data_IF_271423357152
#
_entry.id   IF_271423357152
#
_cell.length_a   1.000
_cell.length_b   1.000
_cell.length_c   1.000
_cell.angle_alpha   90.00
_cell.angle_beta   90.00
_cell.angle_gamma   90.00
#
_symmetry.space_group_name_H-M   'P 1'
#
loop_
_entity.id
_entity.type
_entity.pdbx_description
1 polymer ?
#
# COMPACT_ATOMS: atom_id res chain seq x y z
N UNK A 1 -63.81 36.78 22.58
CA UNK A 1 -63.27 35.49 23.13
C UNK A 1 -61.85 35.99 22.58
N UNK A 2 -60.94 35.67 23.06
CA UNK A 2 -59.60 35.39 22.38
C UNK A 2 -58.92 34.63 22.22
N UNK A 3 -58.51 33.95 21.13
CA UNK A 3 -57.76 32.74 20.69
C UNK A 3 -56.76 33.54 19.81
N UNK A 4 -55.40 33.59 20.84
CA UNK A 4 -53.96 33.98 19.71
C UNK A 4 -53.74 32.61 18.93
N UNK A 5 -53.42 33.15 17.43
CA UNK A 5 -52.92 32.06 16.57
C UNK A 5 -50.96 32.08 16.94
N UNK A 6 -50.50 31.24 17.91
CA UNK A 6 -48.96 31.02 17.81
C UNK A 6 -48.41 31.21 16.26
N UNK A 7 -47.81 31.42 15.86
CA UNK A 7 -46.76 31.26 14.64
C UNK A 7 -46.06 31.07 14.95
N UNK A 8 -45.47 29.33 15.34
CA UNK A 8 -44.48 28.85 14.96
C UNK A 8 -43.82 29.38 14.46
N UNK A 9 -42.64 30.21 13.88
CA UNK A 9 -41.57 29.87 12.74
C UNK A 9 -40.82 28.69 13.29
N UNK A 10 -41.22 27.59 12.28
CA UNK A 10 -40.01 26.34 11.83
C UNK A 10 -39.28 26.91 11.00
N UNK A 11 -37.96 26.99 11.40
CA UNK A 11 -36.72 27.65 10.61
C UNK A 11 -36.61 26.25 9.53
N UNK A 12 -37.22 26.56 8.03
CA UNK A 12 -36.93 26.09 6.99
C UNK A 12 -35.38 25.25 6.88
N UNK A 13 -35.25 24.36 7.74
CA UNK A 13 -33.79 23.45 7.26
C UNK A 13 -33.57 23.27 5.82
N UNK A 14 -33.23 24.14 4.99
CA UNK A 14 -32.74 23.71 3.62
C UNK A 14 -32.22 22.20 3.51
N UNK A 15 -32.50 21.22 3.20
CA UNK A 15 -32.25 20.01 2.85
C UNK A 15 -31.27 20.70 1.49
N UNK A 16 -29.70 20.77 2.08
CA UNK A 16 -28.58 20.65 0.98
C UNK A 16 -28.52 19.15 0.60
N UNK A 17 -28.90 19.44 -0.55
CA UNK A 17 -28.73 18.22 -1.70
C UNK A 17 -27.02 18.63 -1.58
N UNK A 18 -26.41 17.44 -0.98
CA UNK A 18 -25.14 16.95 -0.83
C UNK A 18 -25.21 16.24 -2.46
N UNK A 19 -24.38 17.44 -3.50
CA UNK A 19 -24.47 16.91 -4.49
C UNK A 19 -23.34 15.74 -4.35
N UNK A 20 -23.73 14.56 -5.47
CA UNK A 20 -23.39 13.26 -4.78
C UNK A 20 -21.77 13.09 -5.47
N UNK A 21 -21.13 13.06 -4.36
CA UNK A 21 -19.35 13.06 -4.47
C UNK A 21 -19.17 11.51 -5.82
N UNK A 22 -18.45 12.29 -7.18
CA UNK A 22 -18.17 11.26 -8.00
C UNK A 22 -17.57 10.06 -7.86
N UNK A 23 -17.63 9.07 -8.02
CA UNK A 23 -16.77 8.18 -8.67
C UNK A 23 -15.33 8.05 -8.71
N UNK A 24 -14.56 7.85 -7.99
CA UNK A 24 -13.09 7.92 -8.69
C UNK A 24 -12.94 7.23 -9.85
N UNK A 25 -13.38 6.42 -10.42
CA UNK A 25 -13.79 5.81 -11.96
C UNK A 25 -14.48 7.19 -12.37
N UNK A 26 -15.34 8.07 -12.33
CA UNK A 26 -15.76 9.28 -12.96
C UNK A 26 -14.98 9.99 -12.67
N UNK A 27 -14.23 10.42 -11.79
CA UNK A 27 -12.96 11.74 -11.74
C UNK A 27 -12.23 11.13 -12.45
N UNK A 28 -11.65 10.16 -12.72
CA UNK A 28 -10.46 9.41 -13.56
C UNK A 28 -10.63 9.68 -15.35
N UNK A 29 -12.18 9.53 -15.40
CA UNK A 29 -12.23 9.85 -16.78
C UNK A 29 -12.53 10.98 -16.92
N UNK A 30 -13.16 12.15 -16.25
CA UNK A 30 -13.82 13.17 -16.52
C UNK A 30 -13.01 14.55 -16.10
N UNK A 31 -11.47 14.49 -14.78
CA UNK A 31 -11.31 15.56 -14.48
C UNK A 31 -9.48 15.15 -14.95
N UNK A 32 -9.41 16.27 -15.82
CA UNK A 32 -7.94 15.72 -16.25
C UNK A 32 -6.76 16.13 -15.51
N UNK A 33 -6.73 16.78 -14.09
CA UNK A 33 -6.15 17.26 -13.29
C UNK A 33 -5.63 15.90 -12.34
N UNK A 34 -6.97 15.64 -11.90
CA UNK A 34 -7.37 13.72 -11.34
C UNK A 34 -6.58 12.55 -11.90
N UNK A 35 -6.41 12.32 -13.33
CA UNK A 35 -6.42 11.75 -13.91
C UNK A 35 -4.89 11.96 -14.26
N UNK A 36 -3.96 12.89 -14.46
CA UNK A 36 -2.69 13.37 -14.89
C UNK A 36 -2.13 12.99 -13.12
N UNK A 37 -2.92 12.97 -12.28
CA UNK A 37 -2.07 12.85 -10.71
C UNK A 37 -2.07 11.32 -10.04
N UNK A 38 -3.31 10.83 -10.81
CA UNK A 38 -3.21 9.85 -10.61
C UNK A 38 -2.66 9.03 -11.93
N UNK A 39 -2.03 9.12 -13.00
CA UNK A 39 -0.52 8.20 -14.08
C UNK A 39 0.31 8.74 -13.00
N UNK A 40 0.74 10.15 -13.03
CA UNK A 40 1.85 10.67 -11.86
C UNK A 40 2.51 9.13 -10.86
N UNK A 41 1.09 9.02 -9.74
CA UNK A 41 1.56 8.10 -8.79
C UNK A 41 2.17 6.82 -9.34
N UNK A 42 1.07 6.00 -10.09
CA UNK A 42 0.92 5.08 -11.31
C UNK A 42 2.43 4.83 -11.12
N UNK A 43 3.16 5.73 -12.05
CA UNK A 43 4.98 5.82 -12.67
C UNK A 43 5.42 5.63 -11.21
N UNK A 44 5.37 6.20 -10.52
CA UNK A 44 5.80 5.99 -9.08
C UNK A 44 5.90 4.49 -8.46
N UNK A 45 5.29 3.92 -8.23
CA UNK A 45 5.17 2.56 -8.16
C UNK A 45 5.32 1.53 -8.94
N UNK A 46 5.90 1.84 -10.39
CA UNK A 46 6.04 1.22 -11.25
C UNK A 46 8.04 1.75 -10.92
N UNK A 47 8.42 2.69 -10.62
CA UNK A 47 9.20 2.84 -10.35
C UNK A 47 9.92 1.80 -8.83
N UNK A 48 9.12 1.81 -7.79
CA UNK A 48 9.27 0.89 -6.62
C UNK A 48 9.21 -0.28 -7.42
N UNK A 49 8.31 -1.04 -7.92
CA UNK A 49 8.08 -2.61 -8.26
C UNK A 49 9.11 -2.99 -9.20
N UNK A 50 10.33 -3.99 -8.79
CA UNK A 50 10.57 -4.62 -9.48
C UNK A 50 9.87 -5.43 -10.82
N UNK A 51 10.68 -5.14 -12.12
CA UNK A 51 9.95 -5.03 -13.63
C UNK A 51 9.04 -6.62 -13.69
N UNK A 52 9.89 -7.81 -12.99
CA UNK A 52 9.54 -8.97 -13.02
C UNK A 52 8.06 -9.35 -12.01
N UNK A 53 8.19 -8.76 -11.31
CA UNK A 53 6.57 -8.91 -10.43
C UNK A 53 5.33 -7.45 -10.98
N UNK A 54 5.76 -6.28 -12.30
CA UNK A 54 5.27 -5.27 -12.54
C UNK A 54 3.54 -5.61 -12.36
N UNK A 55 2.79 -5.03 -11.93
CA UNK A 55 1.21 -5.28 -11.95
C UNK A 55 1.14 -4.43 -13.59
N UNK A 56 -0.09 -4.28 -13.96
CA UNK A 56 -0.69 -4.20 -14.88
C UNK A 56 -1.19 -2.06 -13.88
N UNK A 57 -1.52 -1.63 -14.98
CA UNK A 57 -1.47 -0.03 -14.59
C UNK A 57 -3.19 -0.01 -14.02
N UNK A 58 -4.07 -0.68 -14.13
CA UNK A 58 -5.33 -0.70 -13.98
C UNK A 58 -5.30 -1.23 -11.81
N UNK A 59 -4.55 -2.44 -12.32
CA UNK A 59 -4.05 -2.97 -10.68
C UNK A 59 -3.66 -1.76 -10.10
N UNK A 60 -2.17 -1.34 -10.40
CA UNK A 60 -1.46 -0.13 -9.58
C UNK A 60 -2.37 0.93 -9.06
N UNK A 61 -3.31 1.24 -9.89
CA UNK A 61 -3.93 2.69 -9.55
C UNK A 61 -5.36 2.39 -8.49
N UNK A 62 -5.46 0.75 -8.31
CA UNK A 62 -6.20 0.64 -7.36
C UNK A 62 -4.99 -0.22 -5.95
N UNK A 63 -3.83 0.08 -6.25
CA UNK A 63 -3.15 0.61 -5.09
C UNK A 63 -3.20 1.61 -4.47
N UNK A 64 -3.44 2.61 -5.07
CA UNK A 64 -3.59 4.13 -4.90
C UNK A 64 -4.42 4.65 -4.44
N UNK A 65 -5.68 4.28 -4.93
CA UNK A 65 -6.88 5.05 -5.05
C UNK A 65 -7.88 3.38 -4.83
N UNK A 66 -7.96 3.05 -3.49
CA UNK A 66 -8.86 2.40 -2.99
C UNK A 66 -10.03 3.02 -2.18
N UNK A 67 -10.87 2.08 -2.19
CA UNK A 67 -12.00 2.87 -1.81
C UNK A 67 -13.19 1.25 -0.81
N UNK A 68 -13.56 1.64 0.24
CA UNK A 68 -14.02 0.54 0.61
C UNK A 68 -14.91 -0.08 -0.14
N UNK A 69 -15.56 -1.25 -0.12
CA UNK A 69 -16.33 -2.04 -0.92
C UNK A 69 -16.02 -1.62 -2.65
N UNK A 70 -15.38 -1.50 -3.12
CA UNK A 70 -14.40 -0.82 -4.64
C UNK A 70 -14.77 -3.10 -4.74
N UNK A 71 -15.49 -2.97 -5.94
CA UNK A 71 -15.37 -4.11 -6.87
C UNK A 71 -14.48 -3.86 -7.97
N UNK A 72 -13.44 -4.80 -7.83
CA UNK A 72 -12.29 -4.84 -9.30
C UNK A 72 -13.06 -6.36 -10.09
N UNK A 73 -12.98 -6.08 -11.09
CA UNK A 73 -13.11 -6.99 -12.05
C UNK A 73 -12.04 -7.67 -13.00
N UNK A 74 -11.16 -8.95 -12.56
CA UNK A 74 -10.23 -9.10 -13.07
C UNK A 74 -9.87 -10.62 -13.43
N UNK A 75 -8.99 -11.07 -14.19
CA UNK A 75 -8.25 -12.56 -14.80
C UNK A 75 -7.63 -12.38 -13.26
N UNK A 76 -7.74 -13.91 -12.65
CA UNK A 76 -6.65 -14.18 -11.55
C UNK A 76 -6.37 -15.57 -12.35
N UNK A 77 -4.97 -15.48 -11.95
CA UNK A 77 -4.34 -17.22 -12.63
C UNK A 77 -4.92 -18.56 -11.66
N UNK A 78 -5.11 -19.18 -12.81
CA UNK A 78 -6.42 -20.74 -12.08
C UNK A 78 -7.32 -20.69 -11.91
N UNK A 79 -7.95 -19.62 -12.71
CA UNK A 79 -9.40 -19.24 -12.59
C UNK A 79 -9.61 -19.36 -14.10
N UNK A 80 -9.70 -20.34 -14.65
CA UNK A 80 -10.47 -20.83 -16.26
C UNK A 80 -10.64 -19.46 -17.04
N UNK A 81 -9.34 -18.51 -17.10
CA UNK A 81 -9.62 -17.29 -17.95
C UNK A 81 -10.75 -16.40 -17.84
N UNK A 82 -11.86 -16.59 -17.05
CA UNK A 82 -13.23 -16.20 -16.49
C UNK A 82 -13.07 -14.76 -15.86
N UNK A 83 -13.35 -13.63 -16.08
CA UNK A 83 -13.55 -11.93 -15.23
C UNK A 83 -13.68 -12.65 -13.72
N UNK A 84 -13.16 -12.62 -12.42
CA UNK A 84 -13.59 -12.83 -11.19
C UNK A 84 -13.51 -11.19 -10.87
N UNK A 85 -14.79 -11.38 -9.95
CA UNK A 85 -15.26 -10.05 -9.10
C UNK A 85 -14.67 -10.16 -7.33
N UNK A 86 -13.61 -9.20 -7.70
CA UNK A 86 -13.12 -9.39 -6.11
C UNK A 86 -13.37 -8.19 -4.79
N UNK A 87 -13.79 -7.74 -4.32
CA UNK A 87 -13.84 -6.77 -3.15
C UNK A 87 -11.89 -6.23 -3.10
N UNK A 88 -12.17 -4.70 -3.04
CA UNK A 88 -10.66 -4.26 -2.42
C UNK A 88 -10.25 -4.89 -1.20
N UNK A 89 -11.03 -4.65 -0.29
CA UNK A 89 -10.66 -5.27 1.26
C UNK A 89 -10.39 -6.53 0.99
N UNK A 90 -10.54 -7.71 0.46
CA UNK A 90 -10.35 -8.91 0.27
C UNK A 90 -8.76 -8.96 -0.30
N UNK A 91 -8.43 -8.36 -0.82
CA UNK A 91 -7.03 -7.90 -1.72
C UNK A 91 -6.00 -7.52 -0.85
N UNK A 92 -6.64 -5.96 0.27
CA UNK A 92 -5.70 -6.01 1.20
C UNK A 92 -5.67 -7.00 2.24
N UNK A 93 -6.54 -7.88 2.70
CA UNK A 93 -6.74 -8.71 3.83
C UNK A 93 -5.42 -9.64 3.15
N UNK A 94 -5.75 -10.35 2.39
CA UNK A 94 -4.51 -10.81 1.76
C UNK A 94 -3.51 -10.92 1.39
N UNK A 95 -2.99 -10.01 1.41
CA UNK A 95 -1.44 -9.09 1.22
C UNK A 95 -1.49 -9.04 2.67
N UNK A 96 -2.23 -8.66 3.29
CA UNK A 96 -1.57 -8.35 4.99
C UNK A 96 -1.28 -10.04 5.33
N UNK A 97 -2.11 -11.06 4.99
CA UNK A 97 -1.87 -12.61 6.01
C UNK A 97 -0.67 -12.78 4.58
N UNK A 98 -0.58 -12.62 3.91
CA UNK A 98 0.89 -13.38 2.76
C UNK A 98 2.18 -12.49 4.05
N UNK A 99 1.85 -10.81 3.38
CA UNK A 99 3.36 -10.36 4.19
C UNK A 99 3.29 -11.19 5.93
N UNK A 100 2.18 -11.41 6.90
CA UNK A 100 2.68 -11.69 8.05
C UNK A 100 3.18 -12.86 8.11
N UNK A 101 2.67 -13.97 7.14
CA UNK A 101 2.85 -15.07 7.28
C UNK A 101 4.49 -15.67 6.52
N UNK A 102 5.02 -14.89 5.91
CA UNK A 102 6.50 -14.80 4.86
C UNK A 102 7.11 -14.19 6.01
N UNK A 103 6.76 -13.22 6.53
CA UNK A 103 7.75 -12.31 7.86
C UNK A 103 8.05 -13.54 9.59
N UNK A 104 6.88 -14.36 9.10
CA UNK A 104 6.89 -15.35 10.33
C UNK A 104 7.91 -16.29 9.93
N UNK A 105 7.80 -16.55 8.44
CA UNK A 105 8.73 -18.26 8.08
C UNK A 105 9.82 -17.50 7.54
N UNK A 106 10.78 -16.57 7.79
CA UNK A 106 11.61 -15.56 7.31
C UNK A 106 12.51 -15.80 8.94
N UNK A 107 11.56 -15.05 9.91
CA UNK A 107 11.79 -14.93 11.46
C UNK A 107 12.88 -16.32 12.09
N UNK A 108 11.38 -17.32 11.52
CA UNK A 108 11.75 -18.58 11.92
C UNK A 108 12.56 -19.17 11.14
N UNK A 109 13.62 -19.43 10.23
CA UNK A 109 14.47 -19.75 9.21
C UNK A 109 15.96 -19.13 9.78
N UNK A 110 15.58 -17.56 9.96
CA UNK A 110 17.04 -16.94 10.66
C UNK A 110 17.16 -17.23 12.10
N UNK A 111 16.24 -17.75 12.89
CA UNK A 111 16.24 -17.99 14.19
C UNK A 111 16.94 -19.40 14.44
N UNK A 112 16.74 -20.77 13.47
CA UNK A 112 16.95 -21.39 12.99
C UNK A 112 18.40 -21.50 12.77
N UNK A 113 18.72 -20.85 11.33
CA UNK A 113 20.03 -20.80 11.14
C UNK A 113 20.94 -20.25 12.54
N UNK A 114 20.66 -19.10 13.39
CA UNK A 114 21.10 -18.77 14.71
C UNK A 114 21.50 -19.44 15.50
N UNK A 115 20.69 -20.55 15.63
CA UNK A 115 20.95 -21.69 16.81
C UNK A 115 21.61 -22.83 16.20
N UNK A 116 21.76 -23.01 15.04
CA UNK A 116 22.67 -24.17 14.19
C UNK A 116 24.37 -23.36 14.27
N UNK A 117 24.22 -21.99 14.55
CA UNK A 117 25.39 -21.20 14.17
C UNK A 117 26.35 -21.17 16.04
N UNK A 118 25.24 -21.45 17.05
CA UNK A 118 25.66 -21.43 18.20
C UNK A 118 25.48 -19.59 18.58
N UNK A 119 25.07 -18.81 17.78
CA UNK A 119 25.00 -17.77 17.84
C UNK A 119 23.08 -17.17 18.63
N UNK A 120 23.44 -16.76 19.89
CA UNK A 120 22.40 -15.94 20.42
C UNK A 120 22.04 -14.51 20.23
N UNK A 121 21.65 -14.33 19.38
CA UNK A 121 21.16 -12.62 18.53
C UNK A 121 20.04 -12.42 18.87
N UNK A 122 19.45 -11.00 19.26
CA UNK A 122 18.39 -10.76 19.14
C UNK A 122 17.00 -11.05 18.52
N UNK A 123 17.33 -11.93 17.35
CA UNK A 123 16.49 -12.21 16.80
C UNK A 123 15.84 -13.02 17.27
N UNK A 124 15.97 -13.69 18.44
CA UNK A 124 15.16 -15.02 19.32
C UNK A 124 13.87 -14.09 20.04
N UNK A 125 13.62 -12.92 19.87
CA UNK A 125 12.28 -12.17 20.33
C UNK A 125 11.44 -12.27 19.52
N UNK A 126 11.25 -13.15 19.42
CA UNK A 126 10.46 -13.77 17.39
C UNK A 126 8.90 -12.89 17.41
N UNK A 127 8.10 -12.95 18.56
CA UNK A 127 7.29 -11.73 19.11
C UNK A 127 7.08 -10.60 18.60
N UNK A 128 8.52 -10.22 19.11
CA UNK A 128 8.69 -8.38 18.88
C UNK A 128 9.36 -8.18 17.61
N UNK A 129 10.21 -9.13 16.92
CA UNK A 129 10.26 -8.75 15.55
C UNK A 129 9.45 -8.30 14.71
N UNK A 130 8.54 -9.96 14.65
CA UNK A 130 7.15 -9.99 14.01
C UNK A 130 6.44 -9.02 13.89
N UNK A 131 6.31 -7.90 14.87
CA UNK A 131 5.32 -7.12 15.20
C UNK A 131 5.89 -5.97 14.90
N UNK A 132 7.17 -5.76 14.65
CA UNK A 132 8.36 -4.85 14.42
C UNK A 132 8.11 -4.60 12.50
N UNK A 133 8.11 -5.71 12.67
CA UNK A 133 8.07 -6.06 10.47
C UNK A 133 6.90 -5.41 10.17
N UNK A 134 5.57 -5.87 10.65
CA UNK A 134 4.45 -5.65 10.50
C UNK A 134 4.25 -4.59 10.54
N UNK A 135 4.85 -3.70 11.42
CA UNK A 135 4.12 -2.41 12.12
C UNK A 135 3.90 -1.18 10.92
N UNK A 136 2.83 -0.63 11.05
CA UNK A 136 2.04 0.48 10.45
C UNK A 136 3.08 1.43 9.46
N UNK A 137 3.84 1.48 10.80
CA UNK A 137 5.32 3.00 10.70
C UNK A 137 6.14 2.62 9.83
N UNK A 138 6.65 0.73 10.04
CA UNK A 138 7.74 0.43 9.20
C UNK A 138 6.80 0.07 7.80
N UNK A 139 6.23 0.09 7.43
CA UNK A 139 5.74 0.08 6.36
C UNK A 139 5.76 1.25 5.04
N UNK A 140 5.00 2.50 6.18
CA UNK A 140 5.37 3.86 5.76
C UNK A 140 7.02 4.10 5.39
N UNK A 141 7.65 3.63 6.56
CA UNK A 141 9.56 3.95 5.87
C UNK A 141 9.60 3.34 4.63
N UNK A 142 8.87 2.32 4.57
CA UNK A 142 9.35 1.34 3.47
C UNK A 142 8.92 2.01 2.01
N UNK A 143 8.27 2.16 1.96
CA UNK A 143 7.33 3.48 1.03
C UNK A 143 8.25 4.81 0.52
N UNK A 144 8.49 5.30 1.77
CA UNK A 144 8.71 6.95 2.01
C UNK A 144 9.99 7.03 1.41
N UNK A 145 11.14 5.69 1.45
CA UNK A 145 12.44 5.42 1.02
C UNK A 145 12.61 5.91 -0.07
N UNK A 146 11.91 5.39 -0.76
CA UNK A 146 11.46 5.39 -2.47
C UNK A 146 11.29 6.64 -2.65
N UNK A 147 10.17 7.47 -2.21
CA UNK A 147 9.84 9.15 -2.14
C UNK A 147 10.78 9.91 -1.92
N UNK A 148 11.84 9.64 -1.21
CA UNK A 148 13.08 10.38 -1.05
C UNK A 148 13.78 10.33 -2.19
N UNK A 149 14.13 9.24 -2.58
CA UNK A 149 14.99 8.82 -3.47
C UNK A 149 14.33 10.01 -4.94
N UNK A 150 13.16 9.86 -5.15
CA UNK A 150 12.51 10.30 -6.38
C UNK A 150 12.40 12.02 -6.00
N UNK A 151 12.47 12.15 -4.92
CA UNK A 151 12.20 13.89 -4.82
C UNK A 151 14.19 14.21 -4.76
N UNK A 152 15.11 13.74 -4.64
CA UNK A 152 15.95 14.04 -4.97
C UNK A 152 16.79 13.75 -6.05
N UNK A 153 16.11 12.84 -7.02
CA UNK A 153 16.48 13.10 -8.49
C UNK A 153 15.86 13.70 -9.48
N UNK A 154 14.82 14.59 -8.74
CA UNK A 154 13.75 15.34 -9.57
C UNK A 154 12.94 14.37 -10.58
N UNK A 155 12.66 13.04 -10.54
CA UNK A 155 11.79 12.51 -10.84
C UNK A 155 10.69 12.48 -10.74
N UNK A 156 10.16 12.81 -9.67
CA UNK A 156 8.62 13.73 -9.29
C UNK A 156 7.66 14.63 -10.28
N UNK A 157 6.67 14.42 -11.00
CA UNK A 157 5.79 15.08 -11.53
C UNK A 157 5.62 16.48 -11.10
N UNK A 158 5.02 17.39 -11.74
CA UNK A 158 5.05 18.54 -11.70
C UNK A 158 3.53 18.83 -12.16
N UNK A 159 2.02 19.83 -11.81
CA UNK A 159 1.17 19.85 -12.26
C UNK A 159 1.11 21.00 -13.08
N UNK A 160 1.62 22.13 -12.41
CA UNK A 160 1.78 23.10 -13.18
C UNK A 160 3.23 23.85 -13.48
N UNK A 161 3.83 24.55 -13.79
CA UNK A 161 4.65 25.10 -13.81
C UNK A 161 5.24 25.98 -12.58
N UNK A 162 4.03 26.28 -11.90
CA UNK A 162 3.98 26.36 -10.23
C UNK A 162 3.58 25.13 -9.67
N UNK A 163 4.50 24.65 -8.73
CA UNK A 163 4.80 24.04 -7.92
C UNK A 163 4.11 22.67 -7.65
N UNK A 164 2.75 22.05 -7.88
CA UNK A 164 2.46 20.78 -6.74
C UNK A 164 3.46 19.59 -7.45
N UNK A 165 3.82 19.29 -6.84
CA UNK A 165 4.67 18.26 -6.76
C UNK A 165 3.60 16.83 -6.47
N UNK A 166 3.62 15.94 -7.45
CA UNK A 166 2.48 14.96 -7.50
C UNK A 166 3.54 13.48 -6.32
N UNK A 167 2.92 14.02 -5.07
CA UNK A 167 3.08 12.64 -3.98
C UNK A 167 2.30 11.82 -3.95
N UNK A 168 2.78 10.49 -3.61
CA UNK A 168 1.48 9.67 -2.38
C UNK A 168 1.41 10.06 -1.06
N UNK A 169 -0.25 9.99 -0.86
CA UNK A 169 -0.20 10.27 0.56
C UNK A 169 0.16 9.88 1.79
N UNK A 170 0.63 10.56 2.45
CA UNK A 170 1.37 9.55 4.03
C UNK A 170 0.55 8.84 4.00
N UNK A 171 -0.79 8.98 4.44
CA UNK A 171 -1.92 7.98 4.58
C UNK A 171 -2.41 6.58 4.08
N UNK A 172 -1.98 6.76 2.71
CA UNK A 172 -2.22 5.68 1.95
C UNK A 172 -1.10 4.47 2.11
N UNK A 173 -0.13 5.53 2.09
CA UNK A 173 1.98 4.74 1.56
C UNK A 173 1.57 3.49 2.69
N UNK A 174 1.00 3.46 3.89
CA UNK A 174 1.35 1.52 4.40
C UNK A 174 0.82 0.83 3.72
N UNK A 175 -0.72 1.00 3.23
CA UNK A 175 -1.41 -0.16 2.76
C UNK A 175 -1.49 -0.16 1.42
N UNK A 176 -0.63 0.77 0.68
CA UNK A 176 -0.22 0.02 -0.64
C UNK A 176 0.60 -1.40 -0.58
N UNK A 177 1.60 -1.06 -0.16
CA UNK A 177 2.02 -2.29 -0.01
C UNK A 177 1.44 -3.52 0.35
N UNK A 178 0.82 -3.55 1.00
CA UNK A 178 -0.54 -4.69 1.32
C UNK A 178 -1.22 -4.88 -0.23
N UNK A 179 -1.76 -3.98 -1.03
CA UNK A 179 -2.56 -4.15 -2.42
C UNK A 179 -1.45 -4.67 -3.13
N UNK A 180 -0.26 -4.28 -3.37
CA UNK A 180 0.79 -4.37 -4.02
C UNK A 180 0.67 -6.04 -3.87
N UNK A 181 1.26 -6.51 -2.54
CA UNK A 181 1.75 -7.93 -2.40
C UNK A 181 0.20 -8.80 -2.52
N UNK A 182 -0.83 -8.36 -1.99
CA UNK A 182 -2.34 -8.82 -3.03
C UNK A 182 -2.50 -9.02 -4.26
N UNK A 183 -2.13 -8.47 -4.72
CA UNK A 183 -2.27 -8.27 -6.33
C UNK A 183 -0.88 -9.10 -7.27
N UNK A 184 -0.28 -8.89 -6.58
CA UNK A 184 1.16 -9.76 -7.02
C UNK A 184 0.52 -11.36 -7.24
N UNK A 185 0.51 -11.48 -5.99
CA UNK A 185 -0.11 -13.06 -5.48
C UNK A 185 -1.45 -13.33 -6.30
N UNK A 186 -2.47 -12.33 -6.78
CA UNK A 186 -3.41 -12.81 -7.62
C UNK A 186 -2.68 -13.26 -8.98
N UNK A 187 -2.09 -11.92 -9.89
CA UNK A 187 -1.92 -12.49 -10.77
C UNK A 187 -1.01 -13.37 -11.43
N UNK A 188 0.67 -13.72 -10.33
CA UNK A 188 1.90 -13.98 -10.63
C UNK A 188 1.86 -15.60 -9.75
N UNK A 189 0.52 -15.77 -8.58
CA UNK A 189 0.43 -17.13 -7.99
C UNK A 189 1.39 -16.82 -6.66
N UNK A 190 1.21 -17.68 -6.27
CA UNK A 190 1.57 -18.03 -4.49
C UNK A 190 3.36 -17.85 -4.55
N UNK A 191 4.26 -18.70 -5.52
CA UNK A 191 5.70 -18.62 -5.66
C UNK A 191 6.28 -17.67 -5.92
N UNK A 192 5.74 -16.77 -7.21
CA UNK A 192 6.36 -15.86 -7.01
C UNK A 192 6.22 -14.25 -6.15
N UNK A 193 5.11 -14.16 -5.57
CA UNK A 193 4.07 -13.51 -4.50
C UNK A 193 5.58 -13.83 -3.33
N UNK A 194 5.86 -14.82 -3.35
CA UNK A 194 6.53 -15.13 -1.87
C UNK A 194 7.75 -14.50 -1.97
N UNK A 195 8.30 -15.24 -3.33
CA UNK A 195 10.13 -14.65 -3.85
C UNK A 195 9.90 -12.88 -3.74
N UNK A 196 9.13 -12.56 -4.09
CA UNK A 196 8.86 -11.00 -3.94
C UNK A 196 8.96 -10.54 -2.59
N UNK A 197 7.97 -11.28 -1.65
CA UNK A 197 7.45 -11.33 -0.45
C UNK A 197 9.35 -11.05 0.42
N UNK A 198 10.11 -12.02 -0.02
CA UNK A 198 10.78 -12.51 0.95
C UNK A 198 12.42 -12.00 0.76
N UNK A 199 12.84 -11.66 -0.75
CA UNK A 199 14.22 -11.23 -1.11
C UNK A 199 13.69 -9.68 -1.81
N UNK A 200 12.07 -8.84 -1.95
CA UNK A 200 12.41 -7.80 -2.35
C UNK A 200 12.01 -6.73 -1.32
N UNK A 201 10.33 -7.26 -0.29
CA UNK A 201 10.20 -6.53 0.90
C UNK A 201 10.59 -7.08 2.05
N UNK A 202 10.84 -8.11 2.68
CA UNK A 202 11.70 -7.81 3.70
C UNK A 202 13.27 -7.87 3.75
N UNK A 203 13.81 -8.94 3.34
CA UNK A 203 15.12 -8.61 2.53
C UNK A 203 15.72 -7.36 1.87
N UNK A 204 15.04 -6.25 1.16
CA UNK A 204 15.67 -5.25 0.27
C UNK A 204 16.89 -5.42 -0.72
N UNK A 205 16.68 -6.76 -1.26
CA UNK A 205 17.54 -7.31 -2.28
C UNK A 205 17.14 -7.41 -3.56
N UNK A 206 17.63 -7.39 -4.44
CA UNK A 206 17.75 -6.34 -5.79
C UNK A 206 17.67 -7.21 -7.17
N UNK A 207 16.46 -6.23 -7.68
CA UNK A 207 16.81 -6.11 -9.49
C UNK A 207 17.61 -5.21 -10.08
N UNK A 208 17.92 -5.54 -10.67
CA UNK A 208 19.43 -4.78 -11.64
C UNK A 208 19.51 -3.42 -11.18
N UNK A 209 18.67 -2.51 -11.01
CA UNK A 209 18.73 -0.71 -10.95
C UNK A 209 19.35 -0.11 -9.75
N UNK A 210 18.61 -0.55 -8.38
CA UNK A 210 18.63 0.09 -7.17
C UNK A 210 18.77 -0.58 -5.75
N UNK A 211 19.42 -0.70 -4.54
CA UNK A 211 19.28 -1.07 -3.43
C UNK A 211 18.37 0.03 -2.35
N UNK A 212 17.44 -1.17 -1.78
CA UNK A 212 16.90 -0.56 -0.83
C UNK A 212 16.81 -1.27 0.64
N UNK A 213 16.07 -0.89 1.34
CA UNK A 213 16.30 -1.45 2.97
C UNK A 213 14.95 -1.82 3.05
N UNK A 214 15.16 -3.18 3.27
CA UNK A 214 13.85 -3.88 3.43
C UNK A 214 13.59 -3.39 5.27
N UNK A 215 12.41 -4.55 4.78
CA UNK A 215 11.22 -4.33 6.29
C UNK A 215 12.14 -5.07 7.54
N UNK A 216 13.02 -5.86 7.17
CA UNK A 216 13.73 -6.13 8.54
C UNK A 216 15.02 -5.14 8.74
N UNK A 217 15.41 -4.61 8.08
CA UNK A 217 16.94 -3.18 8.27
C UNK A 217 15.60 -2.41 8.73
N UNK A 218 14.76 -1.80 8.46
CA UNK A 218 13.77 -0.83 8.76
C UNK A 218 13.47 -1.21 10.49
N UNK A 219 13.12 -1.91 10.39
CA UNK A 219 12.35 -2.84 11.71
C UNK A 219 14.09 -2.68 13.07
N UNK A 220 15.11 -2.87 12.62
CA UNK A 220 16.35 -3.14 13.59
C UNK A 220 16.73 -1.28 13.52
N UNK A 221 16.72 -0.69 12.64
CA UNK A 221 16.92 0.78 12.82
C UNK A 221 16.47 1.34 14.21
N UNK A 222 14.90 1.21 13.81
CA UNK A 222 13.32 1.51 14.53
C UNK A 222 13.43 0.71 15.83
N UNK A 223 14.69 0.06 16.54
CA UNK A 223 14.48 -0.30 17.68
C UNK A 223 14.67 0.75 19.01
N UNK A 224 13.53 1.06 19.64
CA UNK A 224 13.28 2.20 20.71
C UNK A 224 14.79 1.85 21.44
N UNK A 225 15.37 2.83 21.87
CA UNK A 225 16.81 2.66 22.73
C UNK A 225 16.54 2.81 24.08
N UNK A 226 16.13 1.29 24.49
CA UNK A 226 15.86 1.54 25.92
C UNK A 226 17.12 1.29 26.68
N UNK A 227 17.92 2.46 27.16
CA UNK A 227 18.49 2.37 27.66
C UNK A 227 18.37 1.91 29.44
N UNK A 228 19.06 0.60 29.43
CA UNK A 228 18.96 0.48 30.75
C UNK A 228 19.60 1.30 31.97
#
# INVERSE_FOLDING_TARGET
>A
MLRRFYQTLVPSFALQVRQPVPSLRTKFHHNMQFRRKAESRIKLLRQIIPSEYMLDDYLLYYCIYFREHARLKTRLQGVGGSDVRIDLENIQMLGRHILRKRTYMYLFKEALKAEQAGSTDDLFDFPRNLRRMSNVHNRREFIDQFLRAFETDFKLDRLSEDQEVVKLEQETRPTILLYVVGFIHCQYGEQMCAEFVDEFVIKGRLAKAYTHRGLLEIAKDNRPQFSY
#
